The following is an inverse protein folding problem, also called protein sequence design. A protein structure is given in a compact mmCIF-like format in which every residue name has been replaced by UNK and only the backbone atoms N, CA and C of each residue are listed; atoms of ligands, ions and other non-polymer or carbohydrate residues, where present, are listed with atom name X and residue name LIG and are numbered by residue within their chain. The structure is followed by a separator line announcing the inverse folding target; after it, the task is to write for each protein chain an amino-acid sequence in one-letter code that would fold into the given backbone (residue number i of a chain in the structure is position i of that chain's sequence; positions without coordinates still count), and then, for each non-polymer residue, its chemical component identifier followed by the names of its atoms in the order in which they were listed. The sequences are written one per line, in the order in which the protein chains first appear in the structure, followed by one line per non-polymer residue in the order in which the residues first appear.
data_IF_787307637916
#
_entry.id   IF_787307637916
#
_cell.length_a   1.000
_cell.length_b   1.000
_cell.length_c   1.000
_cell.angle_alpha   90.00
_cell.angle_beta   90.00
_cell.angle_gamma   90.00
#
_symmetry.space_group_name_H-M   'P 1'
#
loop_
_entity.id
_entity.type
_entity.pdbx_description
1 polymer ?
#
# COMPACT_ATOMS: atom_id res chain seq x y z
N UNK A 1 -8.33 10.93 11.99
CA UNK A 1 -6.72 11.34 11.98
C UNK A 1 -6.28 10.64 10.47
N UNK A 2 -5.46 12.05 10.23
CA UNK A 2 -5.15 11.52 8.71
C UNK A 2 -3.81 11.16 8.77
N UNK A 3 -4.05 10.11 8.06
CA UNK A 3 -2.47 9.03 8.16
C UNK A 3 -2.39 9.29 6.53
N UNK A 4 -1.07 9.56 6.08
CA UNK A 4 -0.33 9.73 4.89
C UNK A 4 -0.16 8.84 4.29
N UNK A 5 -0.65 8.37 2.83
CA UNK A 5 -0.44 7.15 2.45
C UNK A 5 1.39 7.52 1.85
N UNK A 6 2.36 6.05 2.29
CA UNK A 6 3.54 5.91 2.06
C UNK A 6 3.73 6.29 0.61
N UNK A 7 5.02 6.49 -0.39
CA UNK A 7 4.98 6.79 -1.43
C UNK A 7 5.67 5.32 -2.02
N UNK A 8 5.12 5.29 -2.91
CA UNK A 8 5.84 3.73 -3.69
C UNK A 8 7.12 3.60 -3.56
N UNK A 9 7.77 2.31 -3.10
CA UNK A 9 9.19 1.50 -3.19
C UNK A 9 9.67 1.85 -1.50
N UNK A 10 8.12 2.36 -1.05
CA UNK A 10 8.56 2.33 0.78
C UNK A 10 8.95 0.57 1.28
N UNK A 11 9.39 0.13 2.23
CA UNK A 11 9.61 -0.99 2.51
C UNK A 11 9.47 -1.14 4.16
N UNK A 12 8.44 -1.92 3.96
CA UNK A 12 7.78 -1.96 5.97
C UNK A 12 7.81 -3.56 6.15
N UNK A 13 7.41 -3.41 7.94
CA UNK A 13 7.50 -4.67 7.87
C UNK A 13 5.69 -4.43 8.67
N UNK A 14 4.54 -5.28 8.69
CA UNK A 14 3.57 -5.73 9.04
C UNK A 14 2.93 -6.10 10.29
N UNK A 15 1.72 -6.08 11.01
CA UNK A 15 1.75 -6.28 12.92
C UNK A 15 2.46 -7.59 12.91
N UNK A 16 1.70 -8.88 11.83
CA UNK A 16 2.33 -10.04 12.76
C UNK A 16 3.41 -10.92 11.42
N UNK A 17 3.64 -9.95 10.70
CA UNK A 17 4.87 -10.63 10.02
C UNK A 17 6.19 -9.95 10.40
N UNK A 18 7.01 -11.08 9.74
CA UNK A 18 8.47 -11.21 10.03
C UNK A 18 9.64 -10.70 8.60
N UNK A 19 8.64 -10.67 7.40
CA UNK A 19 8.82 -10.40 6.02
C UNK A 19 8.51 -8.94 5.75
N UNK A 20 10.08 -8.54 5.16
CA UNK A 20 9.73 -6.90 4.52
C UNK A 20 9.22 -6.80 3.30
N UNK A 21 8.37 -5.86 3.16
CA UNK A 21 7.47 -5.95 1.93
C UNK A 21 7.90 -4.08 0.92
N UNK A 22 7.82 -4.61 0.06
CA UNK A 22 7.95 -3.11 -1.04
C UNK A 22 6.34 -2.63 -1.26
N UNK A 23 6.37 -1.62 -1.12
CA UNK A 23 4.92 -1.10 -1.92
C UNK A 23 4.89 -0.44 -3.20
N UNK A 24 4.51 -1.05 -3.99
CA UNK A 24 4.13 -1.30 -5.47
C UNK A 24 2.90 -0.57 -5.93
N UNK A 25 2.19 -0.62 -4.98
CA UNK A 25 0.56 0.05 -5.73
C UNK A 25 -0.24 0.60 -4.90
N UNK A 26 -1.47 1.20 -5.02
CA UNK A 26 -2.31 1.52 -4.06
C UNK A 26 -3.31 0.89 -4.67
N UNK A 27 -4.66 0.87 -3.72
CA UNK A 27 -6.12 1.03 -3.98
C UNK A 27 -6.16 0.09 -4.73
N UNK A 28 -6.32 -1.12 -4.32
CA UNK A 28 -6.22 -2.37 -4.94
C UNK A 28 -7.45 -3.49 -4.56
N UNK A 29 -7.80 -4.25 -5.24
CA UNK A 29 -9.02 -5.05 -4.46
C UNK A 29 -8.53 -6.72 -5.41
N UNK A 30 -8.84 -7.66 -4.47
CA UNK A 30 -8.74 -9.09 -4.91
C UNK A 30 -9.31 -10.12 -5.18
N UNK A 31 -9.44 -10.85 -6.15
CA UNK A 31 -10.36 -11.88 -6.39
C UNK A 31 -11.21 -12.42 -5.70
N UNK A 32 -10.40 -12.96 -4.08
CA UNK A 32 -10.77 -12.99 -2.85
C UNK A 32 -11.76 -12.25 -2.49
N UNK A 33 -11.76 -10.85 -2.16
CA UNK A 33 -12.32 -9.61 -1.33
C UNK A 33 -12.45 -8.63 -2.25
N UNK A 34 -14.03 -8.93 -3.72
CA UNK A 34 -13.93 -8.17 -4.47
C UNK A 34 -14.15 -6.80 -4.37
N UNK A 35 -15.09 -6.61 -2.85
CA UNK A 35 -15.72 -5.64 -2.61
C UNK A 35 -14.66 -4.77 -1.26
N UNK A 36 -13.70 -5.47 -1.20
CA UNK A 36 -12.41 -4.68 -0.38
C UNK A 36 -11.71 -4.14 -1.25
N UNK A 37 -11.28 -2.64 -0.49
CA UNK A 37 -10.31 -1.67 -1.46
C UNK A 37 -9.41 -1.69 -0.09
N UNK A 38 -7.96 -2.53 -0.87
CA UNK A 38 -6.74 -2.47 0.60
C UNK A 38 -5.75 -1.24 -0.02
N UNK A 39 -5.81 -0.73 0.96
CA UNK A 39 -4.60 1.04 0.62
C UNK A 39 -3.57 0.44 -0.59
N UNK A 40 -2.66 -0.67 -0.25
CA UNK A 40 -1.48 -0.65 -0.90
C UNK A 40 -1.69 -2.49 -1.50
N UNK A 41 -0.62 -2.25 -2.44
CA UNK A 41 -0.46 -3.94 -2.86
C UNK A 41 1.20 -3.68 -2.77
N UNK A 42 1.88 -4.86 -2.38
CA UNK A 42 3.25 -4.75 -2.83
C UNK A 42 3.94 -6.29 -2.74
N UNK A 43 5.30 -6.52 -3.23
CA UNK A 43 5.80 -7.39 -2.94
C UNK A 43 6.75 -8.03 -2.10
N UNK A 44 7.70 -9.07 -1.60
CA UNK A 44 8.61 -9.41 -0.91
C UNK A 44 9.76 -8.88 -1.41
N UNK A 45 10.64 -8.45 0.08
CA UNK A 45 11.83 -8.37 -0.01
C UNK A 45 12.79 -9.36 0.54
N UNK A 46 13.55 -9.58 -0.03
CA UNK A 46 14.18 -8.73 -1.18
C UNK A 46 14.06 -9.52 -2.69
N UNK A 47 12.76 -10.68 -2.42
CA UNK A 47 12.98 -11.52 -3.06
C UNK A 47 12.29 -10.98 -4.80
N UNK A 48 11.03 -9.37 -4.23
CA UNK A 48 10.39 -9.36 -5.47
C UNK A 48 9.38 -9.84 -5.90
N UNK A 49 8.71 -9.17 -7.08
CA UNK A 49 7.64 -10.11 -7.90
C UNK A 49 8.46 -11.18 -8.64
N UNK A 50 7.89 -12.66 -8.07
CA UNK A 50 8.32 -13.57 -8.23
C UNK A 50 7.54 -14.29 -9.67
N UNK A 51 6.34 -14.20 -9.45
CA UNK A 51 4.92 -14.56 -9.67
C UNK A 51 3.87 -13.49 -9.88
N UNK A 52 3.02 -13.56 -10.74
CA UNK A 52 2.27 -12.46 -10.50
C UNK A 52 0.75 -12.56 -9.66
N UNK A 53 0.87 -13.93 -8.98
CA UNK A 53 0.26 -14.39 -8.05
C UNK A 53 0.75 -14.25 -6.72
N UNK A 54 1.60 -13.92 -6.72
CA UNK A 54 2.56 -13.48 -4.96
C UNK A 54 2.85 -11.92 -4.66
N UNK A 55 1.85 -11.07 -5.29
CA UNK A 55 1.22 -9.86 -4.70
C UNK A 55 0.35 -10.09 -3.53
N UNK A 56 1.30 -9.18 -2.71
CA UNK A 56 0.31 -8.65 -1.12
C UNK A 56 -0.21 -7.26 -1.16
N UNK A 57 -1.08 -7.50 -0.77
CA UNK A 57 -2.16 -6.65 -0.66
C UNK A 57 -2.23 -6.05 1.14
N UNK A 58 -2.48 -5.07 1.91
CA UNK A 58 -2.90 -4.77 2.96
C UNK A 58 -3.26 -2.98 3.35
N UNK A 59 -3.60 -2.97 4.34
CA UNK A 59 -3.84 -1.52 4.67
C UNK A 59 -2.78 -1.09 5.29
N UNK A 60 -3.12 0.51 5.29
CA UNK A 60 -2.08 1.26 6.36
C UNK A 60 -1.82 0.77 7.53
N UNK A 61 -3.18 0.43 8.51
CA UNK A 61 -3.19 0.02 9.88
C UNK A 61 -2.57 -1.02 9.94
N UNK A 62 -2.13 -1.81 9.17
CA UNK A 62 -1.64 -3.35 9.54
C UNK A 62 -0.03 -2.99 9.08
N UNK A 63 0.68 -1.90 9.35
CA UNK A 63 2.18 -1.55 8.88
C UNK A 63 2.41 -1.33 10.39
N UNK A 64 3.76 -2.08 11.10
CA UNK A 64 3.80 -1.84 12.19
C UNK A 64 5.17 -1.26 12.22
N UNK A 65 6.21 -1.16 10.99
CA UNK A 65 6.96 0.00 11.19
C UNK A 65 7.46 -0.11 9.52
N UNK A 66 8.24 1.11 9.72
CA UNK A 66 8.69 1.35 8.19
C UNK A 66 10.29 1.64 8.40
N UNK A 67 10.74 0.44 7.00
CA UNK A 67 11.74 0.68 7.13
C UNK A 67 12.85 1.04 6.48
N UNK A 68 11.93 1.50 5.49
CA UNK A 68 12.58 2.61 4.52
C UNK A 68 11.50 3.24 3.51
N UNK A 69 11.91 4.31 3.57
CA UNK A 69 10.47 5.45 3.31
C UNK A 69 11.10 5.58 1.66
N UNK A 70 10.02 5.32 1.02
CA UNK A 70 10.70 6.01 -1.23
C UNK A 70 10.86 6.84 -1.37
N UNK A 71 11.13 7.11 -2.61
CA UNK A 71 11.44 8.56 -3.14
C UNK A 71 9.94 8.73 -3.09
N UNK A 72 10.17 10.15 -2.75
CA UNK A 72 9.10 11.40 -2.61
C UNK A 72 9.08 12.76 -3.44
N UNK A 73 8.68 12.91 -4.24
CA UNK A 73 8.86 14.16 -4.94
C UNK A 73 7.34 14.76 -5.31
N UNK A 74 7.37 16.16 -5.85
CA UNK A 74 6.16 16.91 -5.90
C UNK A 74 5.15 16.46 -6.85
N UNK A 75 5.83 15.20 -7.59
CA UNK A 75 4.52 14.51 -8.66
C UNK A 75 4.04 13.57 -7.65
N UNK A 76 5.14 12.87 -6.61
CA UNK A 76 4.70 12.04 -6.05
C UNK A 76 2.96 12.57 -5.15
N UNK A 77 3.48 13.29 -4.47
CA UNK A 77 2.97 14.02 -3.28
C UNK A 77 1.51 14.58 -3.99
N UNK A 78 1.25 14.61 -4.82
CA UNK A 78 0.12 15.17 -5.57
C UNK A 78 -0.73 13.81 -5.81
N UNK A 79 0.08 12.74 -6.77
CA UNK A 79 -0.74 11.75 -6.83
C UNK A 79 -1.45 10.89 -5.73
N UNK A 80 -0.34 10.94 -4.11
CA UNK A 80 -1.02 10.83 -3.38
C UNK A 80 -2.30 11.14 -2.83
N UNK A 81 -2.31 12.89 -2.98
CA UNK A 81 -3.07 13.60 -2.33
C UNK A 81 -4.40 12.81 -2.94
N UNK A 82 -4.35 12.70 -4.01
CA UNK A 82 -5.86 12.24 -5.35
C UNK A 82 -5.94 11.05 -4.86
N UNK A 83 -4.97 10.06 -4.43
CA UNK A 83 -5.68 8.70 -4.12
C UNK A 83 -6.34 8.89 -2.70
N UNK A 84 -5.55 9.71 -1.66
CA UNK A 84 -6.55 9.85 -0.47
C UNK A 84 -7.86 10.59 -0.34
N UNK A 85 -7.78 11.40 -1.50
CA UNK A 85 -9.63 12.11 -1.81
C UNK A 85 -9.98 10.59 -2.95
N UNK A 86 -10.13 9.84 -3.14
CA UNK A 86 -10.29 8.84 -3.82
C UNK A 86 -10.74 7.80 -2.55
N UNK A 87 -9.82 7.42 -2.17
CA UNK A 87 -10.06 6.43 -0.95
C UNK A 87 -11.24 6.89 -0.01
N UNK A 88 -11.68 8.21 0.28
CA UNK A 88 -12.45 8.89 1.14
C UNK A 88 -13.80 8.94 0.20
N UNK A 89 -13.92 9.19 -0.97
CA UNK A 89 -15.26 8.76 -1.54
C UNK A 89 -15.54 7.26 -1.56
N UNK A 90 -14.84 6.80 -1.78
CA UNK A 90 -15.13 5.40 -1.91
C UNK A 90 -15.81 4.65 -0.33
N UNK A 91 -15.24 5.33 0.79
CA UNK A 91 -15.49 4.98 1.94
C UNK A 91 -16.70 5.62 2.08
N UNK A 92 -17.18 6.88 1.87
CA UNK A 92 -18.43 7.42 1.59
C UNK A 92 -19.64 6.43 1.08
N UNK A 93 -19.34 6.47 -0.07
CA UNK A 93 -20.38 4.99 -0.59
C UNK A 93 -20.65 4.06 -0.18
N UNK A 94 -19.93 3.85 1.41
CA UNK A 94 -19.96 2.72 1.28
C UNK A 94 -20.86 2.66 3.19
#
# INVERSE_FOLDING_TARGET
MNKNLLPLGSVVLLNNGSKKLIITGYLVSTPEYPDHIFDYCGCMYPEGTIRSDTICVFNHSEIKKIIFKGYLNLEEQKYLENIKRQKLLINQEN
#
